data_IF_116777230943
#
_entry.id   IF_116777230943
#
_cell.length_a   1.000
_cell.length_b   1.000
_cell.length_c   1.000
_cell.angle_alpha   90.00
_cell.angle_beta   90.00
_cell.angle_gamma   90.00
#
_symmetry.space_group_name_H-M   'P 1'
#
loop_
_entity.id
_entity.type
_entity.pdbx_description
1 polymer ?
#
# COMPACT_ATOMS: atom_id res chain seq x y z
N UNK A 1 3.99 -15.91 9.41
CA UNK A 1 3.90 -14.99 10.14
C UNK A 1 5.28 -14.79 10.81
N UNK A 2 6.15 -15.84 10.54
CA UNK A 2 7.41 -15.73 11.22
C UNK A 2 8.70 -14.82 10.07
N UNK A 3 8.07 -14.14 9.52
CA UNK A 3 9.17 -13.61 8.42
C UNK A 3 9.14 -11.91 8.48
N UNK A 4 8.28 -11.43 9.14
CA UNK A 4 8.46 -10.03 9.10
C UNK A 4 10.02 -9.28 9.99
N UNK A 5 10.59 -8.19 9.06
CA UNK A 5 11.58 -7.83 9.70
C UNK A 5 11.33 -6.35 9.95
N UNK A 6 11.74 -5.70 11.16
CA UNK A 6 11.15 -4.30 11.10
C UNK A 6 12.20 -2.87 9.90
N UNK A 7 13.30 -3.97 9.70
CA UNK A 7 14.62 -3.08 8.64
C UNK A 7 14.06 -2.93 7.48
N UNK A 8 12.76 -3.52 6.89
CA UNK A 8 12.95 -3.57 5.64
C UNK A 8 10.96 -2.35 5.94
N UNK A 9 10.60 -1.74 6.30
CA UNK A 9 8.96 -1.28 6.85
C UNK A 9 9.80 -0.30 6.10
N UNK A 10 10.45 1.05 6.26
CA UNK A 10 10.82 1.84 5.33
C UNK A 10 11.00 1.71 3.84
N UNK A 11 11.69 0.66 3.44
CA UNK A 11 11.26 0.03 1.87
C UNK A 11 10.33 -0.56 1.58
N UNK A 12 9.03 -0.52 2.29
CA UNK A 12 7.64 -0.95 1.61
C UNK A 12 6.85 0.11 0.62
N UNK A 13 6.41 -0.47 -0.62
CA UNK A 13 5.91 0.50 -1.94
C UNK A 13 5.00 1.10 -0.91
N UNK A 14 4.06 0.87 -0.21
CA UNK A 14 2.74 1.49 -0.20
C UNK A 14 3.14 2.74 0.85
N UNK A 15 4.67 2.98 1.30
CA UNK A 15 5.28 4.06 2.05
C UNK A 15 5.00 5.46 0.83
N UNK A 16 5.07 4.81 -0.78
CA UNK A 16 5.57 5.95 -1.79
C UNK A 16 4.40 5.80 -2.64
N UNK A 17 4.26 4.71 -2.83
CA UNK A 17 3.32 4.49 -4.12
C UNK A 17 1.77 4.31 -3.75
N UNK A 18 1.00 5.10 -5.02
CA UNK A 18 -0.31 4.45 -4.42
C UNK A 18 -0.46 3.90 -5.97
N UNK A 19 -1.63 2.80 -5.80
CA UNK A 19 -1.90 2.16 -7.06
C UNK A 19 -3.42 2.72 -7.38
N UNK A 20 -3.41 2.66 -8.76
CA UNK A 20 -4.88 3.61 -9.14
C UNK A 20 -5.38 2.51 -10.52
N UNK A 21 -6.50 2.06 -9.93
CA UNK A 21 -7.19 0.66 -11.27
C UNK A 21 -7.91 1.62 -12.54
N UNK A 22 -8.23 0.92 -13.13
CA UNK A 22 -8.53 1.39 -14.80
C UNK A 22 -9.89 2.11 -14.51
N UNK A 23 -10.48 2.14 -13.41
CA UNK A 23 -12.11 2.83 -12.72
C UNK A 23 -11.41 4.27 -11.98
N UNK A 24 -10.19 4.37 -12.10
CA UNK A 24 -9.48 5.16 -11.47
C UNK A 24 -10.41 5.49 -9.55
N UNK A 25 -10.29 4.34 -9.39
CA UNK A 25 -10.09 3.76 -7.37
C UNK A 25 -8.56 3.81 -6.89
N UNK A 26 -8.95 4.21 -5.47
CA UNK A 26 -7.51 4.27 -5.21
C UNK A 26 -7.49 3.07 -4.10
N UNK A 27 -5.63 2.81 -4.10
CA UNK A 27 -5.35 1.42 -3.46
C UNK A 27 -3.73 1.58 -3.15
N UNK A 28 -3.54 1.40 -1.73
CA UNK A 28 -2.30 1.62 -1.27
C UNK A 28 -1.14 1.25 -1.92
N UNK A 29 -1.35 -0.36 -2.92
CA UNK A 29 -0.44 -0.70 -3.65
C UNK A 29 -1.33 -2.06 -4.64
N UNK A 30 -0.29 -2.67 -5.45
CA UNK A 30 -0.83 -2.99 -6.39
C UNK A 30 -1.32 -4.40 -6.13
N UNK A 31 -0.86 -4.89 -4.59
CA UNK A 31 -0.90 -6.31 -3.97
C UNK A 31 -2.56 -5.86 -3.18
N UNK A 32 -2.61 -4.63 -2.83
CA UNK A 32 -4.03 -4.14 -2.40
C UNK A 32 -5.19 -4.07 -3.14
N UNK A 33 -4.66 -3.47 -4.36
CA UNK A 33 -5.59 -3.45 -5.48
C UNK A 33 -5.61 -4.94 -6.41
N UNK A 34 -5.40 -5.71 -6.02
CA UNK A 34 -5.47 -7.26 -6.81
C UNK A 34 -6.26 -8.00 -5.60
N UNK A 35 -6.12 -7.41 -4.19
CA UNK A 35 -7.28 -8.18 -3.35
C UNK A 35 -8.06 -7.28 -2.94
N UNK A 36 -8.77 -5.98 -3.81
CA UNK A 36 -9.80 -5.53 -4.01
C UNK A 36 -9.95 -4.72 -2.08
N UNK A 37 -8.53 -4.26 -2.01
CA UNK A 37 -8.44 -3.57 -0.62
C UNK A 37 -8.34 -1.84 -0.63
N UNK A 38 -9.42 -1.03 -1.06
CA UNK A 38 -9.08 0.00 -1.35
C UNK A 38 -8.31 1.05 -0.01
N UNK A 39 -7.72 2.36 -0.37
CA UNK A 39 -7.23 3.36 0.20
C UNK A 39 -8.74 3.64 0.87
N UNK A 40 -8.10 3.57 2.36
CA UNK A 40 -8.43 4.41 3.51
C UNK A 40 -8.42 5.79 3.74
N UNK A 41 -9.08 6.81 3.38
CA UNK A 41 -8.98 7.81 3.44
C UNK A 41 -10.10 8.59 5.00
N UNK A 42 -9.42 9.77 5.85
CA UNK A 42 -10.14 10.37 7.22
C UNK A 42 -11.51 10.28 6.24
N UNK A 43 -11.69 10.95 4.84
CA UNK A 43 -12.52 11.48 4.07
C UNK A 43 -13.23 10.43 3.36
N UNK A 44 -12.97 9.23 3.02
CA UNK A 44 -13.35 8.77 1.71
C UNK A 44 -13.08 7.05 1.92
N UNK A 45 -13.86 6.12 2.19
CA UNK A 45 -13.51 4.96 2.09
C UNK A 45 -13.34 3.71 0.96
N UNK A 46 -13.17 4.70 0.23
CA UNK A 46 -12.61 4.37 -1.33
C UNK A 46 -12.63 5.36 -2.06
N UNK A 47 -11.31 6.12 -1.99
CA UNK A 47 -11.34 7.20 -3.16
C UNK A 47 -10.88 7.31 -4.68
N UNK A 48 -11.34 8.18 -5.06
CA UNK A 48 -10.89 8.34 -6.50
C UNK A 48 -10.15 9.13 -7.25
N UNK A 49 -9.24 8.78 -8.53
CA UNK A 49 -7.66 9.86 -8.24
C UNK A 49 -8.50 11.65 -8.52
N UNK A 50 -9.97 11.71 -8.58
CA UNK A 50 -10.04 12.94 -8.28
C UNK A 50 -10.23 13.50 -7.36
N UNK A 51 -10.15 12.92 -5.83
CA UNK A 51 -9.90 13.32 -4.89
C UNK A 51 -8.46 13.72 -3.83
N UNK A 52 -7.57 13.29 -5.20
CA UNK A 52 -6.14 13.49 -4.90
C UNK A 52 -5.97 14.74 -4.41
N UNK A 53 -6.27 15.14 -5.82
CA UNK A 53 -6.36 16.55 -5.24
C UNK A 53 -6.13 17.31 -4.04
N UNK A 54 -7.62 17.18 -3.15
CA UNK A 54 -7.98 17.69 -2.36
C UNK A 54 -8.08 16.88 -0.75
N UNK A 55 -6.93 15.61 -0.80
CA UNK A 55 -6.63 14.56 0.34
C UNK A 55 -5.26 15.15 0.48
N UNK A 56 -4.97 14.88 1.39
CA UNK A 56 -3.59 14.73 2.50
C UNK A 56 -3.65 13.11 3.02
N UNK A 57 -2.57 12.60 1.94
CA UNK A 57 -1.97 10.86 1.98
C UNK A 57 -0.74 11.38 2.74
N UNK A 58 -0.06 12.01 3.27
CA UNK A 58 1.09 11.99 4.25
C UNK A 58 0.71 11.98 5.42
N UNK A 59 0.60 10.56 6.20
CA UNK A 59 0.33 10.29 7.72
C UNK A 59 -0.93 9.63 7.70
N UNK A 60 -1.40 9.27 6.46
CA UNK A 60 -2.72 8.88 6.38
C UNK A 60 -1.90 6.92 6.56
N UNK A 61 -3.09 5.95 7.50
CA UNK A 61 -3.01 4.80 7.57
C UNK A 61 -3.21 3.92 6.50
N UNK A 62 -1.81 2.85 6.25
CA UNK A 62 -2.00 2.08 5.58
C UNK A 62 -2.99 0.73 5.25
N UNK A 63 -3.94 0.27 4.42
CA UNK A 63 -4.59 -0.63 4.88
C UNK A 63 -3.79 -2.19 4.71
N UNK A 64 -3.22 -2.55 6.02
CA UNK A 64 -2.72 -3.89 5.80
C UNK A 64 -4.05 -5.17 6.01
N UNK A 65 -3.32 -5.76 5.64
CA UNK A 65 -3.61 -7.59 5.40
C UNK A 65 -2.54 -9.02 5.00
N UNK A 66 -2.93 -9.76 5.28
CA UNK A 66 -1.90 -10.83 5.53
C UNK A 66 -0.71 -11.18 5.09
N UNK A 67 -1.43 -10.37 3.22
CA UNK A 67 0.24 -10.61 2.10
C UNK A 67 1.22 -9.59 3.07
N UNK A 68 0.57 -8.47 3.94
CA UNK A 68 2.03 -7.36 4.17
C UNK A 68 2.84 -8.25 5.08
N UNK A 69 2.81 -8.92 5.76
CA UNK A 69 3.84 -9.60 6.53
C UNK A 69 4.63 -10.20 5.41
N UNK A 70 4.54 -10.34 4.56
CA UNK A 70 5.06 -11.07 3.03
C UNK A 70 6.34 -9.90 2.44
N UNK A 71 5.40 -8.68 2.14
CA UNK A 71 6.17 -7.25 1.89
C UNK A 71 7.27 -7.08 2.60
N UNK A 72 6.91 -6.92 4.18
CA UNK A 72 7.91 -6.82 5.32
C UNK A 72 8.90 -7.68 5.43
N UNK A 73 8.77 -9.20 4.58
CA UNK A 73 10.12 -9.95 4.92
C UNK A 73 11.10 -9.75 3.82
N UNK A 74 11.01 -9.00 3.12
CA UNK A 74 11.75 -8.74 2.04
C UNK A 74 12.58 -9.48 1.14
N UNK A 75 11.28 -10.44 0.70
CA UNK A 75 11.05 -11.95 -0.18
C UNK A 75 10.56 -11.17 -1.13
N UNK A 76 9.59 -10.50 -1.25
CA UNK A 76 8.42 -10.35 -2.44
C UNK A 76 9.00 -9.62 -3.42
N UNK A 77 8.86 -10.28 -5.03
CA UNK A 77 8.91 -9.81 -5.93
C UNK A 77 8.56 -8.19 -6.57
N UNK A 78 7.09 -7.73 -5.83
CA UNK A 78 6.83 -6.64 -6.32
C UNK A 78 7.00 -5.49 -5.31
N UNK A 79 7.68 -5.85 -4.01
CA UNK A 79 7.29 -4.94 -2.45
C UNK A 79 9.22 -4.19 -2.42
N UNK A 80 9.66 -4.21 -3.64
CA UNK A 80 10.95 -3.24 -3.54
C UNK A 80 12.41 -3.50 -2.61
N UNK A 81 11.97 -4.77 -1.88
CA UNK A 81 12.70 -5.20 -0.86
C UNK A 81 13.46 -6.74 -1.47
N UNK A 82 14.86 -6.59 -2.02
CA UNK A 82 15.98 -7.29 -1.60
C UNK A 82 17.23 -6.32 -1.38
N UNK A 83 16.98 -7.06 0.08
CA UNK A 83 18.76 -6.15 0.76
C UNK A 83 19.45 -6.44 -0.23
N UNK A 84 20.73 -5.84 -0.87
CA UNK A 84 21.83 -6.35 -1.16
C UNK A 84 22.69 -5.68 0.13
#
# INVERSE_FOLDING_TARGET
>A
KNAYEPGNLDAVMCRRLVSVDWQGYLYDCDFNQMLALPLISNQHKKPHLSDLLHMQLEGSEIMVADHCYGCTAGQGSSCGGALL
#
